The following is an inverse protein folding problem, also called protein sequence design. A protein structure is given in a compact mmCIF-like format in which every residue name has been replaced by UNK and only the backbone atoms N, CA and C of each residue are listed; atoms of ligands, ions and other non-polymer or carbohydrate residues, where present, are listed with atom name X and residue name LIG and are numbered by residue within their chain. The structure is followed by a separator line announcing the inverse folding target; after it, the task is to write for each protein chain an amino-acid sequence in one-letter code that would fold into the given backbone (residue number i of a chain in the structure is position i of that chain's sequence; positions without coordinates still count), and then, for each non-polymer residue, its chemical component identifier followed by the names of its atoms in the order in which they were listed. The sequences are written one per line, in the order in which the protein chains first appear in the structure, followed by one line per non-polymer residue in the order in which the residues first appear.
data_IF_676185267855
#
_entry.id   IF_676185267855
#
_cell.length_a   1.000
_cell.length_b   1.000
_cell.length_c   1.000
_cell.angle_alpha   90.00
_cell.angle_beta   90.00
_cell.angle_gamma   90.00
#
_symmetry.space_group_name_H-M   'P 1'
#
loop_
_entity.id
_entity.type
_entity.pdbx_description
1 polymer ?
#
# COMPACT_ATOMS: atom_id res chain seq x y z
N UNK A 1 5.73 20.56 19.74
CA UNK A 1 5.17 20.64 17.75
C UNK A 1 5.37 19.28 17.70
N UNK A 2 4.53 19.12 16.52
CA UNK A 2 4.17 18.22 16.10
C UNK A 2 5.22 17.30 15.10
N UNK A 3 5.90 16.40 14.89
CA UNK A 3 6.50 16.04 13.83
C UNK A 3 5.89 15.37 12.92
N UNK A 4 6.03 16.07 11.82
CA UNK A 4 5.94 15.84 10.37
C UNK A 4 6.06 14.64 9.42
N UNK A 5 5.51 13.52 9.41
CA UNK A 5 5.70 12.69 8.81
C UNK A 5 5.22 12.24 7.08
N UNK A 6 5.76 11.76 6.98
CA UNK A 6 5.05 11.70 5.03
C UNK A 6 5.56 10.12 5.16
N UNK A 7 4.46 9.57 4.36
CA UNK A 7 4.30 8.22 3.61
C UNK A 7 4.79 7.73 2.51
N UNK A 8 5.72 6.98 2.20
CA UNK A 8 6.51 6.45 1.29
C UNK A 8 6.09 5.21 0.61
N UNK A 9 5.12 4.28 -0.36
CA UNK A 9 4.50 3.00 -0.26
C UNK A 9 4.72 2.68 -1.76
N UNK A 10 5.65 1.81 -1.89
CA UNK A 10 6.16 0.60 -3.03
C UNK A 10 4.81 0.10 -3.03
N UNK A 11 3.67 0.17 -3.88
CA UNK A 11 2.88 0.07 -4.90
C UNK A 11 2.92 -1.67 -5.00
N UNK A 12 4.59 -1.76 -5.61
CA UNK A 12 4.24 -3.10 -6.16
C UNK A 12 4.40 -4.19 -5.26
N UNK A 13 5.20 -4.03 -4.36
CA UNK A 13 5.64 -4.56 -2.95
C UNK A 13 4.59 -4.94 -1.79
N UNK A 14 3.79 -3.70 -1.82
CA UNK A 14 2.45 -3.99 -1.32
C UNK A 14 1.57 -4.58 -1.60
N UNK A 15 1.28 -4.98 -2.80
CA UNK A 15 0.90 -5.39 -3.66
C UNK A 15 0.91 -7.20 -3.92
N UNK A 16 1.98 -6.99 -3.92
CA UNK A 16 2.50 -8.76 -3.55
C UNK A 16 2.73 -9.49 -2.34
N UNK A 17 3.04 -8.77 -1.33
CA UNK A 17 2.91 -8.15 0.11
C UNK A 17 1.45 -8.90 0.40
N UNK A 18 0.26 -8.36 0.17
CA UNK A 18 -1.06 -8.58 0.27
C UNK A 18 -1.26 -9.99 0.21
N UNK A 19 -0.78 -10.94 -0.27
CA UNK A 19 -0.95 -12.28 -0.65
C UNK A 19 -0.34 -13.20 0.85
N UNK A 20 0.72 -13.21 1.35
CA UNK A 20 1.70 -13.07 2.36
C UNK A 20 0.89 -12.91 3.69
N UNK A 21 0.47 -11.65 3.75
CA UNK A 21 -0.17 -11.52 5.07
C UNK A 21 -2.02 -12.22 5.14
N UNK A 22 -2.48 -12.35 3.86
CA UNK A 22 -3.55 -13.14 3.97
C UNK A 22 -3.26 -14.36 4.41
N UNK A 23 -2.01 -15.26 3.56
CA UNK A 23 -1.94 -16.29 4.64
C UNK A 23 -1.88 -16.39 5.78
N UNK A 24 -0.62 -15.25 5.92
CA UNK A 24 0.17 -16.03 7.81
C UNK A 24 -1.04 -15.61 8.63
N UNK A 25 -2.05 -14.72 8.07
CA UNK A 25 -3.89 -14.52 9.36
C UNK A 25 -4.57 -15.54 9.49
N UNK A 26 -4.38 -16.45 7.95
CA UNK A 26 -5.15 -17.82 7.91
C UNK A 26 -7.23 -17.33 7.73
N UNK A 27 -6.95 -16.49 6.57
CA UNK A 27 -8.07 -15.77 6.08
C UNK A 27 -8.63 -16.51 4.80
N UNK A 28 -9.62 -17.05 4.58
CA UNK A 28 -10.13 -17.70 3.63
C UNK A 28 -10.85 -17.22 2.71
N UNK A 29 -11.31 -16.00 2.76
CA UNK A 29 -12.09 -14.83 1.77
C UNK A 29 -11.48 -13.76 1.75
N UNK A 30 -9.71 -13.67 1.48
CA UNK A 30 -8.88 -12.38 1.55
C UNK A 30 -8.94 -11.59 1.96
N UNK A 31 -8.00 -10.98 2.58
CA UNK A 31 -7.18 -9.60 2.92
C UNK A 31 -7.22 -8.54 2.24
N UNK A 32 -8.04 -7.15 2.50
CA UNK A 32 -7.88 -6.26 1.93
C UNK A 32 -7.95 -4.62 2.55
N UNK A 33 -6.63 -4.27 2.16
CA UNK A 33 -5.84 -3.37 3.02
C UNK A 33 -6.89 -1.67 3.27
N UNK A 34 -7.48 -1.24 4.11
CA UNK A 34 -7.67 -0.16 4.31
C UNK A 34 -6.99 1.12 4.01
N UNK A 35 -6.72 1.15 2.50
CA UNK A 35 -5.64 2.81 2.43
C UNK A 35 -5.92 4.05 2.81
N UNK A 36 -7.22 4.23 3.70
CA UNK A 36 -7.65 5.61 4.33
C UNK A 36 -6.84 5.35 5.63
N UNK A 37 -6.86 3.99 6.72
CA UNK A 37 -6.07 4.01 7.78
C UNK A 37 -5.00 4.03 7.60
N UNK A 38 -4.34 3.27 6.52
CA UNK A 38 -2.69 2.76 6.24
C UNK A 38 -1.92 3.66 7.06
N UNK A 39 -1.92 4.87 6.24
CA UNK A 39 -0.63 6.00 6.90
C UNK A 39 -0.57 6.16 8.35
N UNK A 40 -2.53 6.52 8.62
CA UNK A 40 -2.22 6.91 10.04
C UNK A 40 -1.69 5.97 11.31
N UNK A 41 -2.20 4.84 10.84
CA UNK A 41 -2.17 3.59 11.56
C UNK A 41 -0.54 3.92 11.81
N UNK A 42 -0.21 3.51 11.15
CA UNK A 42 1.64 4.26 10.92
C UNK A 42 2.37 5.15 11.60
N UNK A 43 1.44 6.00 11.57
CA UNK A 43 2.14 7.89 11.90
C UNK A 43 1.85 7.35 13.68
N UNK A 44 -0.03 6.51 13.97
CA UNK A 44 0.00 6.42 15.31
C UNK A 44 0.88 5.39 16.28
N UNK A 45 0.90 4.60 15.69
CA UNK A 45 2.62 4.04 15.91
C UNK A 45 3.85 4.44 16.37
N UNK A 46 4.14 5.30 15.49
CA UNK A 46 5.34 6.17 16.09
C UNK A 46 5.22 7.17 17.10
N UNK A 47 4.08 7.84 16.72
CA UNK A 47 3.46 8.68 18.12
C UNK A 47 3.84 8.01 19.39
N UNK A 48 3.09 7.05 19.79
CA UNK A 48 2.82 6.41 20.68
C UNK A 48 4.08 5.49 21.14
N UNK A 49 5.35 5.55 20.28
CA UNK A 49 6.43 5.03 20.85
C UNK A 49 7.59 6.14 21.17
N UNK A 50 7.40 7.62 20.53
CA UNK A 50 7.81 8.51 20.76
C UNK A 50 7.22 9.52 22.04
N UNK A 51 6.20 9.19 22.33
CA UNK A 51 5.29 9.85 23.76
C UNK A 51 5.06 11.30 22.57
N UNK A 52 5.39 11.49 21.42
CA UNK A 52 5.12 12.66 20.76
C UNK A 52 3.59 12.61 19.68
N UNK A 53 3.73 14.04 19.72
CA UNK A 53 2.72 14.65 18.28
C UNK A 53 3.45 14.08 17.29
N UNK A 54 2.78 13.05 15.76
CA UNK A 54 3.11 13.23 14.87
C UNK A 54 1.97 13.34 14.12
N UNK A 55 1.84 14.21 12.90
CA UNK A 55 1.24 14.72 11.70
C UNK A 55 1.38 13.95 10.40
N UNK A 56 0.50 13.44 10.08
CA UNK A 56 0.48 12.94 8.60
C UNK A 56 0.38 14.43 7.61
N UNK A 57 1.56 14.43 6.67
CA UNK A 57 1.71 15.75 5.71
C UNK A 57 1.06 14.89 4.56
N UNK A 58 1.53 14.04 4.12
CA UNK A 58 1.35 13.47 2.46
C UNK A 58 1.55 12.38 2.91
N UNK A 59 0.98 11.00 2.02
CA UNK A 59 0.96 10.25 1.81
C UNK A 59 1.24 9.97 -0.13
N UNK A 60 2.75 9.24 -0.48
CA UNK A 60 3.10 9.24 -1.96
C UNK A 60 2.87 7.37 -2.04
N UNK A 61 2.53 7.11 -3.24
CA UNK A 61 2.37 6.03 -3.59
C UNK A 61 2.77 5.72 -4.81
N UNK A 62 3.76 4.76 -5.28
CA UNK A 62 4.66 4.40 -6.67
C UNK A 62 4.03 3.19 -6.86
N UNK A 63 4.04 3.05 -8.36
CA UNK A 63 4.03 1.99 -8.43
C UNK A 63 3.71 1.88 -10.53
N UNK A 64 3.70 0.44 -11.02
CA UNK A 64 4.03 0.36 -12.36
C UNK A 64 2.48 0.24 -13.16
N UNK A 65 2.26 -0.27 -13.56
CA UNK A 65 1.04 -0.37 -14.56
C UNK A 65 1.27 -0.83 -16.17
N UNK A 66 0.89 -2.41 -16.88
CA UNK A 66 1.06 -2.72 -18.16
C UNK A 66 0.78 -1.29 -18.96
N UNK A 67 1.89 -1.57 -20.22
CA UNK A 67 1.02 -0.39 -21.13
C UNK A 67 -0.02 -1.11 -22.03
N UNK A 68 -0.17 0.18 -22.84
CA UNK A 68 -1.72 -0.59 -23.69
C UNK A 68 -1.22 -1.62 -24.68
N UNK A 69 0.76 -1.12 -25.34
CA UNK A 69 0.66 -1.99 -26.16
C UNK A 69 0.82 -3.79 -25.02
N UNK A 70 1.07 -4.13 -24.10
CA UNK A 70 1.18 -5.21 -23.50
C UNK A 70 -0.34 -6.59 -23.58
N UNK A 71 -1.59 -5.66 -24.12
CA UNK A 71 -2.83 -6.52 -24.07
C UNK A 71 -3.29 -7.20 -23.16
N UNK A 72 -2.82 -6.07 -21.97
CA UNK A 72 -3.66 -6.80 -20.69
C UNK A 72 -4.80 -5.63 -20.39
N UNK A 73 -5.58 -5.67 -19.36
CA UNK A 73 -6.59 -5.17 -19.20
C UNK A 73 -6.60 -4.65 -17.75
N UNK A 74 -5.80 -3.27 -17.86
CA UNK A 74 -5.59 -2.07 -16.91
C UNK A 74 -6.86 -1.42 -16.18
N UNK A 75 -7.80 -1.70 -16.27
CA UNK A 75 -9.33 -0.16 -15.89
C UNK A 75 -9.01 -0.84 -14.32
N UNK A 76 -8.89 -1.53 -13.73
CA UNK A 76 -9.24 -1.88 -12.50
C UNK A 76 -7.26 -1.45 -12.26
N UNK A 77 -6.80 -1.68 -12.54
CA UNK A 77 -5.48 -0.59 -11.99
C UNK A 77 -5.75 0.95 -11.87
N UNK A 78 -5.81 1.36 -13.33
CA UNK A 78 -6.45 3.01 -13.23
C UNK A 78 -7.68 3.71 -12.18
N UNK A 79 -8.68 3.05 -11.98
CA UNK A 79 -9.88 2.82 -11.07
C UNK A 79 -9.26 2.78 -9.93
N UNK A 80 -8.37 1.87 -9.34
CA UNK A 80 -7.69 2.16 -8.00
C UNK A 80 -6.56 3.30 -7.87
N UNK A 81 -5.71 3.67 -8.74
CA UNK A 81 -5.17 4.54 -8.66
C UNK A 81 -6.16 5.69 -7.93
N UNK A 82 -7.56 6.20 -8.93
CA UNK A 82 -7.74 7.55 -8.89
C UNK A 82 -8.48 7.20 -7.71
N UNK A 83 -8.91 5.91 -6.98
CA UNK A 83 -9.52 5.80 -5.98
C UNK A 83 -8.58 6.37 -4.43
N UNK A 84 -7.39 5.88 -4.59
CA UNK A 84 -6.26 6.48 -3.84
C UNK A 84 -6.35 8.09 -4.08
N UNK A 85 -6.33 8.61 -4.92
CA UNK A 85 -6.03 9.99 -5.22
C UNK A 85 -7.12 11.00 -4.84
N UNK A 86 -8.66 10.43 -4.99
CA UNK A 86 -9.71 11.17 -4.80
C UNK A 86 -10.23 10.82 -3.55
N UNK A 87 -10.22 9.21 -2.92
CA UNK A 87 -10.68 8.90 -1.70
C UNK A 87 -9.91 9.12 -0.85
N UNK A 88 -8.53 8.70 -0.44
CA UNK A 88 -7.46 8.03 0.08
C UNK A 88 -6.50 9.57 0.52
N UNK A 89 -6.59 10.58 -0.66
CA UNK A 89 -5.71 11.73 -0.79
C UNK A 89 -4.80 11.42 -0.93
N UNK A 90 -4.23 10.66 -1.77
CA UNK A 90 -2.70 10.16 -2.07
C UNK A 90 -2.07 10.91 -3.24
N UNK A 91 -0.80 11.44 -3.00
CA UNK A 91 -0.49 11.44 -4.26
C UNK A 91 0.27 10.42 -5.29
N UNK A 92 -0.05 9.43 -6.58
CA UNK A 92 0.22 8.73 -6.90
C UNK A 92 0.84 8.47 -8.06
N UNK A 93 2.15 8.18 -8.02
CA UNK A 93 3.42 8.55 -9.34
C UNK A 93 3.24 7.10 -10.38
N UNK A 94 3.15 6.74 -11.37
CA UNK A 94 2.65 5.72 -11.89
C UNK A 94 3.51 5.92 -13.22
N UNK A 95 3.94 5.03 -13.52
CA UNK A 95 5.11 4.28 -14.90
C UNK A 95 4.30 3.69 -15.90
N UNK A 96 4.17 3.56 -16.95
CA UNK A 96 3.72 2.67 -17.89
C UNK A 96 5.19 1.74 -18.30
N UNK A 97 5.12 0.20 -18.36
CA UNK A 97 6.08 -0.48 -18.52
C UNK A 97 5.70 -1.53 -19.33
N UNK A 98 6.50 -1.80 -20.07
CA UNK A 98 6.25 -2.73 -21.46
C UNK A 98 6.78 -4.29 -20.27
N UNK A 99 5.62 -5.39 -20.26
CA UNK A 99 5.68 -6.34 -19.90
C UNK A 99 6.00 -7.15 -20.79
N UNK A 100 6.19 -7.27 -21.95
CA UNK A 100 6.65 -8.35 -22.85
C UNK A 100 5.28 -9.36 -22.60
N UNK A 101 4.48 -9.27 -22.47
CA UNK A 101 3.55 -10.20 -22.28
C UNK A 101 3.62 -11.03 -21.10
N UNK A 102 4.31 -11.09 -20.39
CA UNK A 102 4.60 -11.33 -18.64
C UNK A 102 4.77 -10.18 -17.54
N UNK A 103 3.47 -10.50 -17.02
CA UNK A 103 3.14 -9.71 -15.87
C UNK A 103 4.29 -10.10 -15.03
N UNK A 104 5.00 -10.97 -14.79
CA UNK A 104 5.98 -11.41 -13.87
C UNK A 104 7.57 -11.01 -13.82
N UNK A 105 7.66 -10.24 -15.53
CA UNK A 105 8.46 -9.63 -15.40
C UNK A 105 8.54 -8.26 -15.51
N UNK A 106 7.54 -7.77 -14.62
CA UNK A 106 7.82 -6.46 -14.19
C UNK A 106 8.27 -6.15 -14.11
N UNK A 107 9.59 -4.67 -14.33
CA UNK A 107 10.44 -4.01 -13.48
C UNK A 107 10.38 -3.23 -12.94
N UNK A 108 10.49 -3.64 -11.52
CA UNK A 108 10.27 -2.69 -10.33
C UNK A 108 11.48 -1.31 -10.35
N UNK A 109 11.69 -1.20 -10.86
CA UNK A 109 13.33 -0.38 -11.40
C UNK A 109 12.52 0.94 -11.27
N UNK A 110 11.43 1.70 -11.83
CA UNK A 110 10.67 2.76 -12.24
C UNK A 110 10.55 2.93 -10.47
N UNK A 111 9.47 2.35 -9.84
CA UNK A 111 9.07 2.14 -8.91
C UNK A 111 10.01 2.84 -7.87
N UNK A 112 11.33 1.79 -7.68
CA UNK A 112 12.21 2.29 -6.59
C UNK A 112 12.72 3.70 -7.25
N UNK A 113 13.04 3.77 -8.49
CA UNK A 113 14.02 5.43 -8.64
C UNK A 113 12.84 6.46 -8.07
N UNK A 114 11.43 6.53 -8.49
CA UNK A 114 10.77 6.95 -8.26
C UNK A 114 10.55 7.25 -6.87
N UNK A 115 10.35 6.63 -5.80
CA UNK A 115 10.25 6.62 -4.78
C UNK A 115 11.24 6.72 -3.90
N UNK A 116 12.40 6.69 -3.96
CA UNK A 116 13.99 7.54 -3.95
C UNK A 116 14.20 8.27 -4.18
N UNK A 117 14.06 9.21 -5.46
CA UNK A 117 14.07 10.65 -5.44
C UNK A 117 12.61 11.25 -4.78
N UNK A 118 11.75 10.98 -5.04
CA UNK A 118 10.58 12.19 -4.16
C UNK A 118 11.17 11.84 -2.59
N UNK A 119 11.25 10.60 -1.63
CA UNK A 119 12.12 10.41 -0.50
C UNK A 119 13.17 11.43 -0.33
N UNK A 120 14.33 11.67 -1.20
CA UNK A 120 15.40 12.51 -1.17
C UNK A 120 15.17 13.68 -1.61
N UNK A 121 14.09 13.98 -1.92
CA UNK A 121 13.65 15.49 -2.85
C UNK A 121 12.87 16.08 -1.19
N UNK A 122 12.28 15.47 -0.66
CA UNK A 122 11.50 16.38 0.95
C UNK A 122 12.47 15.91 1.33
N UNK A 123 13.28 15.11 1.77
CA UNK A 123 14.17 14.90 2.82
C UNK A 123 15.24 16.28 2.88
N UNK A 124 15.41 16.84 1.90
CA UNK A 124 16.71 17.90 1.24
C UNK A 124 15.60 19.32 1.70
N UNK A 125 14.43 19.09 1.66
CA UNK A 125 13.53 20.62 1.77
C UNK A 125 13.22 20.83 2.80
N UNK A 126 13.82 22.25 3.51
CA UNK A 126 13.65 22.06 4.59
C UNK A 126 12.12 22.24 5.00
N UNK A 127 11.41 21.92 6.76
CA UNK A 127 10.55 21.72 7.39
C UNK A 127 9.60 20.79 6.75
N UNK A 128 10.15 20.21 5.32
CA UNK A 128 8.73 19.23 4.35
C UNK A 128 8.67 18.20 5.57
N UNK A 129 9.28 17.25 5.92
CA UNK A 129 9.30 16.19 6.74
C UNK A 129 10.15 15.93 8.07
N UNK A 130 9.56 15.22 9.08
CA UNK A 130 10.54 14.97 10.22
C UNK A 130 11.09 13.54 10.03
N UNK A 131 9.92 12.87 9.89
CA UNK A 131 10.13 11.33 9.66
C UNK A 131 9.29 10.49 8.22
N UNK A 132 10.40 10.40 8.02
CA UNK A 132 9.87 9.36 6.69
C UNK A 132 9.48 7.86 6.86
N UNK A 133 7.95 7.32 6.42
CA UNK A 133 7.52 5.71 6.59
C UNK A 133 7.91 5.54 5.58
N UNK A 134 8.08 4.48 5.43
CA UNK A 134 8.51 3.89 4.18
C UNK A 134 8.16 2.28 4.09
N UNK A 135 6.80 1.80 3.06
CA UNK A 135 6.50 0.86 2.91
C UNK A 135 6.59 0.30 2.41
N UNK A 136 7.74 -1.00 2.46
CA UNK A 136 8.53 -1.49 1.19
C UNK A 136 9.48 -2.25 2.01
N UNK A 137 10.24 -3.32 1.62
CA UNK A 137 11.10 -4.36 2.48
C UNK A 137 12.46 -4.55 1.37
N UNK A 138 12.41 -3.79 0.40
CA UNK A 138 13.51 -4.01 -0.60
C UNK A 138 15.24 -3.34 -0.13
N UNK A 139 15.92 -4.25 -0.25
CA UNK A 139 17.15 -3.83 0.42
C UNK A 139 17.50 -2.66 -0.21
N UNK A 140 17.62 -2.66 -1.46
CA UNK A 140 18.30 -1.82 -3.16
C UNK A 140 17.53 -0.39 -2.12
N UNK A 141 16.64 -0.05 -1.28
CA UNK A 141 16.12 1.16 -0.76
C UNK A 141 16.73 1.89 -0.08
N UNK A 142 18.42 0.87 0.80
CA UNK A 142 19.36 1.43 2.06
C UNK A 142 19.82 2.26 1.48
N UNK A 143 20.10 2.74 0.86
CA UNK A 143 21.20 4.00 0.19
C UNK A 143 20.57 5.31 0.05
N UNK A 144 19.50 5.19 -0.29
CA UNK A 144 18.32 6.45 -0.25
C UNK A 144 18.16 6.43 1.00
N UNK A 145 17.47 5.61 1.70
CA UNK A 145 17.17 5.79 3.46
C UNK A 145 18.37 6.44 3.87
N UNK A 146 19.15 6.18 3.86
CA UNK A 146 20.82 6.30 4.38
C UNK A 146 20.93 7.74 4.03
N UNK A 147 21.58 8.33 3.18
CA UNK A 147 21.27 9.50 2.70
C UNK A 147 20.04 10.60 3.03
N UNK A 148 18.53 10.11 2.98
CA UNK A 148 17.72 10.82 4.20
C UNK A 148 18.07 11.11 5.32
N UNK A 149 18.65 9.99 6.42
CA UNK A 149 19.06 10.33 7.54
C UNK A 149 20.18 11.55 7.67
N UNK A 150 21.40 11.63 6.82
CA UNK A 150 22.30 12.70 6.44
C UNK A 150 21.88 13.82 6.44
N UNK A 151 20.66 13.92 6.14
CA UNK A 151 19.67 14.97 6.06
C UNK A 151 18.92 15.63 7.29
N UNK A 152 19.34 15.02 8.12
CA UNK A 152 18.62 14.97 9.25
C UNK A 152 17.14 13.95 9.48
N UNK A 153 16.67 13.43 9.17
CA UNK A 153 15.33 12.87 8.69
C UNK A 153 15.37 11.32 9.49
N UNK A 154 14.66 10.98 10.53
CA UNK A 154 14.09 9.83 10.53
C UNK A 154 13.45 9.00 9.79
N UNK A 155 13.78 7.55 10.02
CA UNK A 155 13.51 6.85 9.35
C UNK A 155 12.77 5.55 9.94
N UNK A 156 11.36 5.38 9.26
CA UNK A 156 10.61 4.03 9.52
C UNK A 156 10.43 3.01 8.54
N UNK A 157 11.19 2.43 8.54
CA UNK A 157 10.71 1.14 7.32
C UNK A 157 9.73 0.37 8.10
N UNK A 158 8.89 0.15 6.69
CA UNK A 158 7.39 -0.75 7.15
C UNK A 158 7.49 -2.09 6.69
N UNK A 159 7.73 -3.42 6.75
CA UNK A 159 7.61 -4.84 6.11
C UNK A 159 6.68 -5.79 6.61
N UNK A 160 6.91 -6.98 6.34
CA UNK A 160 6.59 -7.93 7.07
C UNK A 160 7.19 -8.48 7.67
N UNK A 161 7.20 -9.50 8.61
CA UNK A 161 7.84 -10.42 9.60
C UNK A 161 8.69 -11.64 9.17
N UNK A 162 9.99 -11.59 8.88
CA UNK A 162 10.64 -12.51 7.93
C UNK A 162 9.77 -14.09 8.14
N UNK A 163 9.98 -14.48 7.13
CA UNK A 163 9.80 -16.04 7.19
C UNK A 163 10.96 -16.91 7.82
N UNK A 164 10.75 -17.78 8.76
CA UNK A 164 11.81 -18.61 9.50
C UNK A 164 12.62 -18.89 8.62
N UNK A 165 12.74 -19.21 7.67
CA UNK A 165 14.21 -19.73 7.00
C UNK A 165 14.97 -18.00 5.93
N UNK A 166 13.77 -16.79 6.40
CA UNK A 166 14.82 -15.43 5.30
C UNK A 166 16.34 -15.54 5.69
N UNK A 167 17.07 -14.99 4.59
CA UNK A 167 18.11 -14.47 4.86
C UNK A 167 18.11 -13.17 5.35
N UNK A 168 18.71 -12.94 6.45
CA UNK A 168 18.48 -11.45 6.55
C UNK A 168 18.86 -10.69 5.91
N UNK A 169 19.80 -10.18 4.82
CA UNK A 169 20.48 -9.50 3.69
C UNK A 169 19.03 -9.45 2.50
N UNK A 170 17.99 -10.27 2.98
CA UNK A 170 17.20 -10.14 1.83
C UNK A 170 16.18 -8.95 2.10
N UNK A 171 16.19 -8.24 3.40
CA UNK A 171 15.10 -7.53 3.76
C UNK A 171 15.91 -5.93 4.43
N UNK A 172 15.10 -5.36 4.31
CA UNK A 172 16.05 -4.00 4.94
C UNK A 172 15.97 -3.70 6.07
N UNK A 173 15.27 -4.92 7.11
CA UNK A 173 15.25 -5.00 8.60
C UNK A 173 16.55 -5.87 8.98
N UNK A 174 17.36 -6.69 8.69
CA UNK A 174 18.35 -7.66 8.13
C UNK A 174 19.86 -6.78 8.22
N UNK A 175 20.07 -5.44 7.58
CA UNK A 175 20.49 -3.89 7.21
C UNK A 175 21.29 -3.26 8.50
N UNK A 176 22.55 -3.14 8.78
CA UNK A 176 22.58 -2.60 9.73
C UNK A 176 22.29 -0.68 9.45
N UNK A 177 21.90 -0.31 10.39
CA UNK A 177 21.77 1.26 10.51
C UNK A 177 20.26 1.80 9.70
N UNK A 178 19.25 1.23 9.19
CA UNK A 178 18.65 1.67 7.91
C UNK A 178 17.29 2.16 8.84
N UNK A 179 17.20 2.04 10.23
CA UNK A 179 15.66 1.84 11.09
C UNK A 179 16.28 3.53 11.89
N UNK A 180 16.42 4.06 12.58
CA UNK A 180 15.69 4.92 13.53
C UNK A 180 14.82 4.83 14.52
N UNK A 181 14.05 3.66 14.25
CA UNK A 181 13.21 2.90 15.05
C UNK A 181 12.70 1.89 15.21
N UNK A 182 12.18 1.11 16.42
CA UNK A 182 12.08 -0.50 16.07
C UNK A 182 11.56 -0.89 14.73
N UNK A 183 11.87 -1.71 13.98
CA UNK A 183 10.92 -2.66 13.27
C UNK A 183 9.63 -2.71 13.12
N UNK A 184 8.51 -1.91 12.50
CA UNK A 184 7.45 -2.00 12.10
C UNK A 184 6.93 -2.70 11.17
N UNK A 185 6.22 -3.75 11.46
CA UNK A 185 5.54 -5.14 10.93
C UNK A 185 3.73 -4.88 10.48
N UNK A 186 3.49 -4.64 9.05
CA UNK A 186 2.18 -5.10 8.95
C UNK A 186 1.69 -5.93 9.35
N UNK A 187 2.19 -7.41 9.70
CA UNK A 187 1.53 -8.33 10.42
C UNK A 187 0.78 -7.64 12.01
N UNK A 188 1.57 -7.25 12.43
CA UNK A 188 1.62 -6.53 13.69
C UNK A 188 -0.04 -5.85 13.89
N UNK A 189 -0.29 -5.00 12.69
CA UNK A 189 -1.43 -4.05 12.27
C UNK A 189 -2.39 -4.11 11.36
N UNK A 190 -2.33 -6.02 11.05
CA UNK A 190 -3.18 -6.56 10.51
C UNK A 190 -4.50 -6.10 10.88
N UNK A 191 -5.57 -6.17 12.02
CA UNK A 191 -6.58 -5.76 12.66
C UNK A 191 -6.72 -4.44 12.05
N UNK A 192 -5.86 -3.42 12.66
CA UNK A 192 -6.47 -2.39 12.32
C UNK A 192 -6.46 -1.74 10.63
N UNK A 193 -5.44 -1.78 9.64
CA UNK A 193 -5.38 -1.61 8.44
C UNK A 193 -6.47 -2.64 7.92
N UNK A 194 -7.23 -3.45 7.85
CA UNK A 194 -8.20 -4.32 7.14
C UNK A 194 -9.16 -3.26 7.02
N UNK A 195 -9.58 -3.80 5.49
CA UNK A 195 -10.60 -3.21 5.22
C UNK A 195 -11.98 -3.70 5.82
N UNK A 196 -13.01 -3.31 6.60
CA UNK A 196 -13.90 -3.84 6.87
C UNK A 196 -15.06 -3.37 6.14
N UNK A 197 -15.78 -4.69 5.34
CA UNK A 197 -17.17 -4.21 4.57
C UNK A 197 -18.13 -4.29 5.59
N UNK A 198 -19.00 -3.49 5.81
CA UNK A 198 -20.53 -3.58 6.20
C UNK A 198 -21.19 -4.41 5.30
N UNK A 199 -21.79 -5.36 5.98
CA UNK A 199 -22.78 -6.42 5.79
C UNK A 199 -24.01 -5.46 5.56
N UNK A 200 -24.94 -5.50 4.33
CA UNK A 200 -26.09 -4.80 4.32
C UNK A 200 -26.98 -6.33 3.54
N UNK A 201 -28.43 -5.65 4.15
CA UNK A 201 -29.22 -6.41 3.65
C UNK A 201 -29.71 -5.66 2.35
N UNK A 202 -29.62 -6.34 0.98
CA UNK A 202 -30.17 -5.76 -0.44
C UNK A 202 -31.10 -6.32 -0.94
N UNK A 203 -32.25 -5.94 -1.89
CA UNK A 203 -32.92 -6.22 -2.80
C UNK A 203 -32.07 -6.12 -3.94
N UNK A 204 -32.56 -7.63 -4.62
CA UNK A 204 -32.17 -7.85 -5.80
C UNK A 204 -32.96 -7.13 -7.01
N UNK A 205 -32.55 -6.18 -7.65
CA UNK A 205 -33.34 -5.59 -8.63
C UNK A 205 -33.61 -6.24 -9.79
N UNK A 206 -33.66 -7.33 -10.18
CA UNK A 206 -33.99 -8.61 -11.20
C UNK A 206 -34.84 -9.32 -10.62
N UNK A 207 -34.58 -9.85 -9.54
CA UNK A 207 -35.67 -11.35 -8.53
C UNK A 207 -36.06 -10.13 -7.60
N UNK A 208 -36.27 -9.75 -6.95
CA UNK A 208 -36.50 -8.49 -5.51
C UNK A 208 -36.26 -9.77 -4.12
N UNK A 209 -35.31 -10.57 -4.40
CA UNK A 209 -34.97 -11.89 -3.38
C UNK A 209 -33.79 -10.62 -2.45
N UNK A 210 -33.97 -10.94 -1.37
CA UNK A 210 -32.87 -10.17 -0.09
C UNK A 210 -32.18 -11.04 0.26
N UNK A 211 -30.39 -10.55 0.06
CA UNK A 211 -29.38 -11.20 0.07
C UNK A 211 -28.53 -10.45 0.82
N UNK A 212 -28.04 -10.68 2.54
CA UNK A 212 -26.80 -10.12 2.72
C UNK A 212 -25.19 -9.75 2.24
N UNK A 213 -24.99 -8.80 2.08
CA UNK A 213 -23.81 -8.33 1.07
C UNK A 213 -23.15 -6.98 1.51
N UNK A 214 -21.74 -7.26 0.81
CA UNK A 214 -20.92 -6.02 1.32
C UNK A 214 -21.06 -5.06 -0.06
N UNK A 215 -21.74 -5.15 -1.16
CA UNK A 215 -22.23 -4.43 -2.19
C UNK A 215 -22.83 -2.69 -1.92
N UNK A 216 -22.19 -1.76 -2.05
CA UNK A 216 -22.08 -0.47 -2.16
C UNK A 216 -22.83 0.38 -2.64
N UNK A 217 -22.93 -0.37 -3.91
CA UNK A 217 -23.68 0.80 -5.37
C UNK A 217 -24.80 0.36 -5.50
N UNK A 218 -25.64 1.86 -6.34
CA UNK A 218 -26.69 2.21 -6.29
C UNK A 218 -27.44 0.94 -7.33
N UNK A 219 -27.38 -0.40 -7.91
CA UNK A 219 -27.85 -1.12 -8.01
C UNK A 219 -27.33 -2.64 -7.57
N UNK A 220 -27.99 -3.58 -6.65
CA UNK A 220 -27.57 -4.78 -6.65
C UNK A 220 -28.22 -6.13 -7.43
N UNK A 221 -27.54 -6.93 -7.33
CA UNK A 221 -27.98 -8.07 -8.13
C UNK A 221 -27.77 -9.45 -7.39
N UNK A 222 -28.67 -10.36 -6.65
CA UNK A 222 -27.86 -11.49 -6.37
C UNK A 222 -27.10 -12.00 -7.08
N UNK A 223 -26.40 -13.02 -6.43
CA UNK A 223 -25.40 -13.99 -6.91
C UNK A 223 -26.08 -15.09 -8.00
N UNK A 224 -27.35 -15.69 -8.15
CA UNK A 224 -28.11 -15.69 -9.10
C UNK A 224 -28.43 -15.29 -10.49
N UNK A 225 -28.54 -14.06 -10.21
CA UNK A 225 -28.70 -12.65 -11.05
C UNK A 225 -27.44 -12.00 -11.71
N UNK A 226 -26.59 -12.13 -11.06
CA UNK A 226 -25.38 -11.60 -11.31
C UNK A 226 -24.80 -11.90 -13.09
N UNK A 227 -24.91 -13.53 -13.16
CA UNK A 227 -24.69 -14.06 -13.98
C UNK A 227 -25.69 -13.86 -15.34
N UNK A 228 -26.67 -13.69 -15.10
CA UNK A 228 -27.64 -13.47 -16.30
C UNK A 228 -27.77 -11.94 -16.61
N UNK A 229 -27.48 -11.01 -15.84
CA UNK A 229 -26.96 -9.79 -16.32
C UNK A 229 -25.51 -9.23 -16.99
N UNK A 230 -25.07 -9.76 -17.08
CA UNK A 230 -23.47 -10.18 -17.82
C UNK A 230 -23.67 -10.22 -18.97
N UNK A 231 -24.38 -11.65 -19.60
CA UNK A 231 -24.50 -11.95 -20.82
C UNK A 231 -25.62 -10.84 -21.71
N UNK A 232 -26.03 -9.44 -21.49
CA UNK A 232 -28.06 -9.10 -21.72
C UNK A 232 -26.19 -7.31 -21.84
N UNK A 233 -25.29 -7.14 -21.19
CA UNK A 233 -24.31 -6.28 -21.26
C UNK A 233 -22.81 -6.56 -22.46
#
# INVERSE_FOLDING_TARGET
MSLKAMVFIDGGWLYRSRTTLFQKLGEENGFEIDYAKLPRVLCDDIANYLDEDVSLVRTNYFGTIPSARSGFNTAKQYSFYEFLEKNCGYETEIHEVDVGGNIDRSDDSWTKISLTSSLLYYAAMPGALDVAVVIGDDPDLAPALNRARLFGKRIQPVGLRPMQNAKPESSLFGLPRVCDFPPVYLDDHAADVRLVREIRTRVCKLCGREEETTWAGPDFFCTQCRGKHRSNS
#
